data_IF_171843325799
#
_entry.id   IF_171843325799
#
_cell.length_a   1.000
_cell.length_b   1.000
_cell.length_c   1.000
_cell.angle_alpha   90.00
_cell.angle_beta   90.00
_cell.angle_gamma   90.00
#
_symmetry.space_group_name_H-M   'P 1'
#
loop_
_entity.id
_entity.type
_entity.pdbx_description
1 polymer ?
#
# COMPACT_ATOMS: atom_id res chain seq x y z
N UNK A 1 -31.84 -21.14 8.96
CA UNK A 1 -31.91 -19.82 8.93
C UNK A 1 -30.23 -19.65 8.19
N UNK A 2 -30.14 -19.06 7.40
CA UNK A 2 -29.06 -17.81 6.89
C UNK A 2 -29.47 -16.95 7.20
N UNK A 3 -28.08 -16.61 8.63
CA UNK A 3 -27.97 -15.47 9.06
C UNK A 3 -27.37 -14.60 7.99
N UNK A 4 -28.11 -13.49 7.30
CA UNK A 4 -27.99 -12.75 6.71
C UNK A 4 -26.26 -12.03 7.73
N UNK A 5 -25.22 -12.11 7.47
CA UNK A 5 -24.01 -11.75 7.40
C UNK A 5 -24.14 -10.56 6.82
N UNK A 6 -24.30 -9.52 6.85
CA UNK A 6 -24.15 -8.23 6.02
C UNK A 6 -22.88 -8.63 5.23
N UNK A 7 -22.71 -8.59 3.85
CA UNK A 7 -21.44 -9.02 3.55
C UNK A 7 -20.34 -8.20 3.38
N UNK A 8 -19.81 -7.74 3.91
CA UNK A 8 -18.84 -6.75 4.12
C UNK A 8 -17.80 -7.11 2.45
N UNK A 9 -18.55 -6.49 1.79
CA UNK A 9 -17.78 -6.65 -0.05
C UNK A 9 -16.00 -5.75 0.16
N UNK A 10 -15.15 -6.77 0.22
CA UNK A 10 -13.61 -6.47 0.29
C UNK A 10 -13.13 -5.30 -0.80
N UNK A 11 -13.05 -4.34 -0.68
CA UNK A 11 -12.18 -2.87 -1.76
C UNK A 11 -11.07 -3.15 -1.90
N UNK A 12 -10.68 -3.08 -2.93
CA UNK A 12 -9.44 -2.82 -3.75
C UNK A 12 -8.89 -1.12 -3.42
N UNK A 13 -7.83 -1.31 -3.00
CA UNK A 13 -6.99 0.47 -2.80
C UNK A 13 -6.11 0.25 -3.32
N UNK A 14 -5.96 1.33 -4.56
CA UNK A 14 -4.10 1.80 -5.41
C UNK A 14 -3.45 2.87 -4.54
N UNK A 15 -2.45 3.30 -4.45
CA UNK A 15 -2.00 3.96 -4.04
C UNK A 15 -0.64 4.65 -4.65
N UNK A 16 -0.87 5.50 -5.16
CA UNK A 16 0.69 5.85 -6.13
C UNK A 16 1.48 6.73 -4.98
N UNK A 17 2.85 5.94 -5.32
CA UNK A 17 3.91 6.51 -4.17
C UNK A 17 4.69 7.51 -4.69
N UNK A 18 4.47 8.32 -4.12
CA UNK A 18 4.99 9.43 -4.33
C UNK A 18 6.70 9.46 -3.86
N UNK A 19 7.66 10.27 -4.38
CA UNK A 19 9.39 10.64 -4.66
C UNK A 19 9.52 11.25 -3.06
N UNK A 20 8.39 11.51 -2.56
CA UNK A 20 8.62 11.64 -0.41
C UNK A 20 8.07 10.65 -0.01
N UNK A 21 7.56 9.42 -0.32
CA UNK A 21 6.73 8.42 0.66
C UNK A 21 8.16 7.84 1.19
N UNK A 22 8.04 7.97 2.69
CA UNK A 22 8.54 6.91 3.61
C UNK A 22 8.75 5.72 3.26
N UNK A 23 8.08 5.05 2.25
CA UNK A 23 8.11 3.58 1.74
C UNK A 23 9.41 3.47 0.70
N UNK A 24 10.02 4.70 0.62
CA UNK A 24 10.78 4.57 -1.29
C UNK A 24 11.89 3.55 -0.50
N UNK A 25 12.36 2.56 -1.31
CA UNK A 25 13.70 1.23 -0.49
C UNK A 25 13.85 0.57 0.44
N UNK A 26 12.08 0.11 1.05
CA UNK A 26 11.61 -0.71 1.74
C UNK A 26 11.19 -2.23 1.22
N UNK A 27 10.74 -3.20 1.29
CA UNK A 27 10.03 -4.25 1.00
C UNK A 27 8.76 -3.94 1.13
N UNK A 28 7.61 -4.47 0.44
CA UNK A 28 6.68 -4.25 0.62
C UNK A 28 5.95 -5.55 1.96
N UNK A 29 6.84 -6.47 2.56
CA UNK A 29 6.20 -6.76 3.29
C UNK A 29 6.66 -6.25 4.94
N UNK A 30 7.45 -5.18 4.96
CA UNK A 30 8.13 -4.48 5.93
C UNK A 30 6.97 -3.59 6.49
N UNK A 31 6.18 -3.13 5.49
CA UNK A 31 5.12 -2.00 6.28
C UNK A 31 3.96 -3.15 6.74
N UNK A 32 3.70 -2.87 8.16
CA UNK A 32 2.76 -2.93 9.01
C UNK A 32 1.22 -2.33 8.50
N UNK A 33 0.33 -3.16 7.71
CA UNK A 33 -0.75 -2.92 7.73
C UNK A 33 -1.81 -2.88 8.86
N UNK A 34 -3.05 -1.88 8.71
CA UNK A 34 -3.73 -2.23 9.38
C UNK A 34 -4.78 -3.14 9.36
N UNK A 35 -5.38 -3.77 10.53
CA UNK A 35 -6.46 -5.28 10.95
C UNK A 35 -7.26 -5.04 9.44
N UNK A 36 -7.51 -6.36 9.00
CA UNK A 36 -8.34 -6.52 7.80
C UNK A 36 -7.97 -5.87 7.18
N UNK A 37 -6.48 -5.55 6.64
CA UNK A 37 -5.93 -5.02 5.21
C UNK A 37 -4.79 -6.52 4.91
N UNK A 38 -4.84 -6.48 3.20
CA UNK A 38 -3.45 -7.34 2.76
C UNK A 38 -3.04 -7.03 1.44
N UNK A 39 -1.76 -6.49 1.51
CA UNK A 39 -1.21 -6.73 0.18
C UNK A 39 -1.37 -7.64 -0.97
N UNK A 40 -2.01 -7.16 -1.91
CA UNK A 40 -2.10 -7.61 -3.42
C UNK A 40 -0.46 -8.21 -4.03
N UNK A 41 0.26 -6.79 -4.47
CA UNK A 41 1.35 -6.49 -4.99
C UNK A 41 1.69 -5.05 -5.13
N UNK A 42 2.38 -4.87 -6.34
CA UNK A 42 2.85 -3.39 -6.59
C UNK A 42 2.70 -3.46 -8.10
N UNK A 43 1.75 -2.16 -8.78
CA UNK A 43 2.28 -2.35 -10.05
C UNK A 43 3.13 -0.91 -10.79
N UNK A 44 4.52 -1.48 -11.45
CA UNK A 44 5.39 -0.67 -12.05
C UNK A 44 5.70 -0.83 -13.23
N UNK A 45 5.16 0.44 -14.35
CA UNK A 45 4.93 0.44 -15.80
C UNK A 45 4.26 -1.12 -16.47
N UNK A 46 3.13 -0.73 -15.88
CA UNK A 46 1.91 -1.59 -16.17
C UNK A 46 2.19 -3.00 -15.68
N UNK A 47 3.39 -3.59 -15.16
CA UNK A 47 3.82 -4.72 -14.35
C UNK A 47 3.06 -5.21 -13.12
N UNK A 48 2.23 -6.17 -12.80
CA UNK A 48 1.92 -6.44 -11.36
C UNK A 48 2.80 -7.45 -10.92
N UNK A 49 3.52 -7.01 -10.13
CA UNK A 49 4.17 -7.27 -9.01
C UNK A 49 3.65 -7.79 -7.81
N UNK A 50 3.50 -9.53 -7.51
CA UNK A 50 2.62 -9.93 -6.25
C UNK A 50 3.77 -9.57 -5.31
N UNK A 51 2.75 -9.81 -4.41
CA UNK A 51 2.76 -9.36 -2.62
C UNK A 51 4.08 -10.42 -2.55
N UNK A 52 3.55 -11.17 -2.78
CA UNK A 52 4.58 -12.88 -2.75
C UNK A 52 6.24 -12.86 -2.45
N UNK A 53 6.38 -11.90 -3.97
CA UNK A 53 7.36 -11.42 -4.28
C UNK A 53 8.30 -10.83 -3.80
N UNK A 54 8.09 -10.38 -2.78
CA UNK A 54 8.32 -9.35 -1.44
C UNK A 54 8.95 -8.12 -2.04
N UNK A 55 8.25 -7.29 -3.74
CA UNK A 55 8.77 -6.28 -4.11
C UNK A 55 9.52 -5.30 -3.55
N UNK A 56 10.76 -4.42 -3.94
CA UNK A 56 11.45 -3.03 -3.12
C UNK A 56 10.19 -2.02 -3.70
N UNK A 57 9.81 -1.29 -3.06
CA UNK A 57 8.88 -0.24 -3.47
C UNK A 57 9.78 1.00 -3.84
N UNK A 58 9.02 1.77 -4.98
CA UNK A 58 10.17 2.93 -5.25
C UNK A 58 9.10 3.91 -5.93
N UNK A 59 9.59 5.67 -6.13
CA UNK A 59 8.69 6.22 -6.33
C UNK A 59 8.28 6.02 -7.88
N UNK A 60 6.69 6.64 -7.94
CA UNK A 60 5.99 5.81 -9.00
C UNK A 60 5.04 4.83 -9.23
N UNK A 61 5.85 3.96 -8.16
CA UNK A 61 5.03 2.46 -8.08
C UNK A 61 3.23 2.32 -7.67
N UNK A 62 2.54 1.92 -8.07
CA UNK A 62 1.05 1.77 -7.43
C UNK A 62 0.94 0.47 -6.39
N UNK A 63 1.17 0.41 -5.01
CA UNK A 63 0.84 -0.42 -3.90
C UNK A 63 -0.56 -0.74 -4.28
N UNK A 64 -0.69 -2.11 -4.52
CA UNK A 64 -2.28 -2.34 -4.63
C UNK A 64 -2.74 -3.53 -3.27
N UNK A 65 -3.11 -2.84 -2.58
CA UNK A 65 -3.82 -3.49 -0.84
C UNK A 65 -5.71 -3.88 -1.25
N UNK A 66 -5.62 -4.79 -0.02
CA UNK A 66 -7.05 -4.95 -0.32
C UNK A 66 -8.00 -4.76 1.63
N UNK A 67 -8.50 -4.36 1.55
CA UNK A 67 -9.47 -3.81 2.44
C UNK A 67 -10.85 -5.01 2.72
N UNK A 68 -10.35 -5.92 3.61
CA UNK A 68 -11.74 -6.70 3.76
C UNK A 68 -12.61 -6.35 4.28
N UNK A 69 -12.82 -5.35 5.63
CA UNK A 69 -13.70 -4.48 5.83
C UNK A 69 -13.30 -2.61 5.44
N UNK A 70 -14.12 -2.56 4.40
CA UNK A 70 -14.25 -1.41 4.13
C UNK A 70 -14.12 0.16 5.04
N UNK A 71 -14.43 -0.51 6.29
CA UNK A 71 -14.31 0.80 7.47
C UNK A 71 -12.56 0.90 7.43
N UNK A 72 -11.79 -0.34 6.74
CA UNK A 72 -10.38 0.08 7.52
C UNK A 72 -9.87 1.13 6.13
N UNK A 73 -10.49 1.63 5.29
CA UNK A 73 -10.01 2.10 3.86
C UNK A 73 -9.56 3.44 4.18
N UNK A 74 -10.41 4.63 5.32
CA UNK A 74 -9.20 5.41 5.65
C UNK A 74 -7.89 5.29 6.40
N UNK A 75 -7.83 3.99 7.49
CA UNK A 75 -6.73 4.20 8.01
C UNK A 75 -5.87 3.37 6.80
N UNK A 76 -6.22 2.56 5.53
CA UNK A 76 -4.99 2.03 5.01
C UNK A 76 -4.55 3.42 4.14
N UNK A 77 -5.44 4.22 3.50
CA UNK A 77 -4.67 5.55 3.31
C UNK A 77 -4.00 6.12 3.80
N UNK A 78 -4.44 6.66 5.17
CA UNK A 78 -3.02 6.92 5.61
C UNK A 78 -1.80 6.50 6.80
N UNK A 79 -2.14 5.33 5.74
CA UNK A 79 -0.54 4.46 6.31
C UNK A 79 -0.13 4.83 5.14
N UNK A 80 -0.53 3.82 4.34
CA UNK A 80 0.14 4.00 2.86
C UNK A 80 0.47 5.17 2.13
N UNK A 81 -0.01 6.68 2.72
CA UNK A 81 -0.04 8.21 2.31
C UNK A 81 1.11 8.79 3.00
N UNK A 82 2.04 8.07 4.42
CA UNK A 82 3.11 8.28 4.86
C UNK A 82 3.93 8.75 4.05
N UNK A 83 4.02 10.41 4.19
CA UNK A 83 5.33 11.15 3.30
C UNK A 83 6.55 11.52 4.45
N UNK A 84 7.68 11.92 4.01
CA UNK A 84 8.57 12.33 4.82
C UNK A 84 8.16 14.13 5.14
N UNK A 85 8.36 15.30 6.00
CA UNK A 85 8.62 16.44 5.61
C UNK A 85 9.80 16.36 4.80
N UNK A 86 9.35 17.13 3.89
CA UNK A 86 10.21 17.74 3.01
C UNK A 86 11.55 18.38 2.92
N UNK A 87 11.97 18.60 3.96
CA UNK A 87 13.34 18.99 4.56
C UNK A 87 14.23 17.72 4.43
N UNK A 88 13.82 16.58 4.57
CA UNK A 88 14.63 15.50 5.24
C UNK A 88 14.36 15.32 3.45
N UNK A 89 14.90 15.98 2.88
CA UNK A 89 14.92 15.06 1.38
C UNK A 89 16.69 14.88 0.76
N UNK A 90 17.19 14.03 1.95
CA UNK A 90 18.08 13.45 1.49
C UNK A 90 18.77 12.37 0.61
N UNK A 91 19.28 12.81 -0.42
CA UNK A 91 19.57 12.29 -1.56
C UNK A 91 19.80 10.98 -2.01
N UNK A 92 18.73 10.00 -1.14
CA UNK A 92 18.74 8.52 -1.15
C UNK A 92 17.55 8.09 -1.97
N UNK A 93 17.01 9.22 -2.61
CA UNK A 93 15.50 8.89 -3.45
C UNK A 93 15.85 8.81 -4.97
N UNK A 94 17.08 9.55 -5.72
CA UNK A 94 17.92 9.68 -6.72
C UNK A 94 18.96 8.95 -7.05
N UNK A 95 18.70 7.43 -6.90
CA UNK A 95 19.43 6.50 -7.01
C UNK A 95 18.34 5.11 -8.21
#
# INVERSE_FOLDING_TARGET
MFKYKKALEPRLFGVLIQANSVYCGIHLTEIQLPKQCAFLGILRDDLVLSAIDNPPIFAGDYILAIATNPMMIPALKVTLKKIHCVYYSLNSCLL
#
